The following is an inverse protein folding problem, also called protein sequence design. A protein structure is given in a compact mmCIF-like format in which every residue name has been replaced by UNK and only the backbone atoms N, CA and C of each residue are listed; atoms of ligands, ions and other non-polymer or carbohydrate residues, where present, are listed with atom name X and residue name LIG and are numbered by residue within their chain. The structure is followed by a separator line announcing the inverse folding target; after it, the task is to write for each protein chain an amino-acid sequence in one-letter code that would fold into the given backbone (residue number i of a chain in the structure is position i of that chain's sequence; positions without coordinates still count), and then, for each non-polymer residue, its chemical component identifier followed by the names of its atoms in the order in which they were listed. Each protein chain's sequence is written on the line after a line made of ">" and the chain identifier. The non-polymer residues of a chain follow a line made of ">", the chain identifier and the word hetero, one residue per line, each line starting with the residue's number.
data_IF_291468883112
#
_entry.id   IF_291468883112
#
_cell.length_a   1.000
_cell.length_b   1.000
_cell.length_c   1.000
_cell.angle_alpha   90.00
_cell.angle_beta   90.00
_cell.angle_gamma   90.00
#
_symmetry.space_group_name_H-M   'P 1'
#
loop_
_entity.id
_entity.type
_entity.pdbx_description
1 polymer ?
#
# COMPACT_ATOMS: atom_id res chain seq x y z
N UNK A 1 15.52 28.57 -11.19
CA UNK A 1 14.14 29.23 -11.34
C UNK A 1 13.26 28.36 -11.00
N UNK A 2 11.64 28.35 -10.84
CA UNK A 2 10.73 26.88 -10.54
C UNK A 2 9.81 28.11 -11.74
N UNK A 3 9.86 27.74 -12.75
CA UNK A 3 8.93 26.99 -14.11
C UNK A 3 7.88 28.31 -13.30
N UNK A 4 7.25 29.25 -14.28
CA UNK A 4 6.45 30.23 -13.96
C UNK A 4 5.02 29.23 -13.96
N UNK A 5 4.19 28.79 -13.49
CA UNK A 5 2.50 28.13 -14.06
C UNK A 5 2.09 29.29 -15.19
N UNK A 6 1.85 28.17 -16.20
CA UNK A 6 1.03 28.77 -16.83
C UNK A 6 -0.17 27.38 -17.75
N UNK A 7 -1.44 27.79 -17.98
CA UNK A 7 -1.92 27.31 -18.16
C UNK A 7 -1.88 26.63 -19.53
N UNK A 8 -1.92 24.85 -19.45
CA UNK A 8 -1.94 24.23 -20.98
C UNK A 8 -2.59 24.46 -21.97
N UNK A 9 -3.14 25.11 -22.69
CA UNK A 9 -3.86 25.57 -23.61
C UNK A 9 -3.68 24.39 -24.85
N UNK A 10 -2.62 23.66 -24.80
CA UNK A 10 -2.04 22.46 -25.88
C UNK A 10 -2.86 21.67 -25.85
N UNK A 11 -3.26 21.30 -23.99
CA UNK A 11 -3.71 19.79 -23.93
C UNK A 11 -5.31 20.36 -23.50
N UNK A 12 -5.70 21.28 -23.93
CA UNK A 12 -7.32 21.96 -23.47
C UNK A 12 -8.21 21.01 -24.77
N UNK A 13 -7.83 20.73 -25.77
CA UNK A 13 -9.19 18.99 -26.36
C UNK A 13 -8.69 18.41 -26.19
N UNK A 14 -7.52 17.99 -25.42
CA UNK A 14 -7.52 16.30 -24.23
C UNK A 14 -8.87 16.15 -23.46
N UNK A 15 -9.10 17.43 -22.79
CA UNK A 15 -10.14 17.30 -22.04
C UNK A 15 -11.68 17.23 -22.28
N UNK A 16 -11.69 17.46 -23.61
CA UNK A 16 -13.05 17.14 -23.98
C UNK A 16 -12.91 15.74 -24.51
N UNK A 17 -12.00 14.64 -24.96
CA UNK A 17 -12.10 13.28 -24.94
C UNK A 17 -12.26 12.35 -24.09
N UNK A 18 -11.59 12.85 -22.87
CA UNK A 18 -11.55 12.34 -21.46
C UNK A 18 -12.98 11.80 -21.13
N UNK A 19 -13.37 10.41 -20.78
CA UNK A 19 -14.43 10.40 -19.98
C UNK A 19 -14.45 10.48 -18.79
N UNK A 20 -16.01 10.74 -18.27
CA UNK A 20 -16.33 10.86 -16.42
C UNK A 20 -16.96 9.83 -16.25
N UNK A 21 -15.52 9.22 -15.92
CA UNK A 21 -15.61 7.79 -15.58
C UNK A 21 -14.50 7.25 -14.60
N UNK A 22 -14.74 6.35 -13.70
CA UNK A 22 -13.31 5.69 -13.27
C UNK A 22 -12.49 5.25 -13.83
N UNK A 23 -11.60 5.08 -13.81
CA UNK A 23 -10.00 4.91 -14.09
C UNK A 23 -8.61 5.09 -14.14
N UNK A 24 -7.58 5.01 -14.55
CA UNK A 24 -6.45 5.02 -15.30
C UNK A 24 -6.20 6.64 -16.23
N UNK A 25 -5.49 7.63 -15.94
CA UNK A 25 -5.09 8.77 -16.84
C UNK A 25 -3.32 8.68 -16.44
N UNK A 26 -3.09 8.77 -17.90
CA UNK A 26 -1.26 8.56 -17.72
C UNK A 26 -0.88 10.01 -18.77
N UNK A 27 -0.27 10.83 -18.73
CA UNK A 27 0.67 11.50 -19.02
C UNK A 27 1.80 11.57 -20.00
N UNK A 28 2.30 11.68 -21.03
CA UNK A 28 3.25 11.46 -21.64
C UNK A 28 3.90 12.51 -22.02
N UNK A 29 4.97 12.55 -22.28
CA UNK A 29 6.33 13.50 -22.76
C UNK A 29 5.96 13.41 -24.69
N UNK A 30 6.58 14.02 -25.51
CA UNK A 30 7.18 13.65 -26.81
C UNK A 30 7.50 12.66 -27.08
N UNK A 31 7.94 11.22 -26.47
CA UNK A 31 8.70 10.12 -26.59
C UNK A 31 7.25 9.39 -25.42
N UNK A 32 6.65 8.85 -26.37
CA UNK A 32 5.11 8.05 -25.25
C UNK A 32 5.65 6.84 -25.29
N UNK A 33 6.98 6.52 -25.00
CA UNK A 33 7.58 5.28 -24.49
C UNK A 33 7.54 5.41 -23.15
N UNK A 34 8.11 6.00 -22.06
CA UNK A 34 7.88 6.46 -20.94
C UNK A 34 6.86 7.65 -20.11
N UNK A 35 6.32 7.14 -19.28
CA UNK A 35 5.00 7.80 -19.03
C UNK A 35 5.25 9.25 -18.19
N UNK A 36 5.10 9.95 -18.08
CA UNK A 36 5.57 11.26 -17.07
C UNK A 36 5.00 10.77 -15.70
N UNK A 37 3.60 10.65 -15.70
CA UNK A 37 2.78 10.32 -14.96
C UNK A 37 1.81 9.98 -14.67
N UNK A 38 1.41 8.76 -13.78
CA UNK A 38 0.27 7.71 -13.94
C UNK A 38 -0.94 7.88 -12.46
N UNK A 39 -1.88 8.12 -12.81
CA UNK A 39 -3.28 8.58 -11.76
C UNK A 39 -4.14 7.92 -12.04
N UNK A 40 -5.19 7.81 -11.00
CA UNK A 40 -6.26 7.01 -10.76
C UNK A 40 -7.61 8.18 -10.67
N UNK A 41 -8.60 8.31 -11.09
CA UNK A 41 -9.48 8.94 -10.16
C UNK A 41 -11.14 7.54 -11.06
N UNK A 42 -11.81 8.02 -9.98
CA UNK A 42 -13.64 7.87 -9.90
C UNK A 42 -14.57 8.90 -11.27
N UNK A 43 -13.41 9.95 -11.53
CA UNK A 43 -14.23 10.74 -12.42
C UNK A 43 -12.71 11.20 -13.48
N UNK A 44 -12.56 10.39 -14.44
CA UNK A 44 -11.00 10.58 -15.45
C UNK A 44 -10.88 12.27 -15.56
N UNK A 45 -12.09 12.44 -16.69
CA UNK A 45 -11.96 13.97 -16.85
C UNK A 45 -11.98 15.20 -15.96
N UNK A 46 -12.36 14.88 -14.84
CA UNK A 46 -12.42 15.60 -13.28
C UNK A 46 -11.40 16.03 -12.72
N UNK A 47 -10.56 14.62 -12.98
CA UNK A 47 -9.51 14.24 -12.24
C UNK A 47 -8.23 15.40 -12.88
N UNK A 48 -8.18 15.03 -14.17
CA UNK A 48 -6.93 15.80 -15.34
C UNK A 48 -7.32 17.35 -14.96
N UNK A 49 -8.37 18.09 -15.29
CA UNK A 49 -8.90 19.18 -15.40
C UNK A 49 -8.03 19.61 -13.91
N UNK A 50 -7.96 19.20 -12.48
CA UNK A 50 -7.63 19.19 -11.59
C UNK A 50 -6.15 19.94 -11.74
N UNK A 51 -5.84 18.84 -12.45
CA UNK A 51 -3.89 18.93 -12.32
C UNK A 51 -3.74 20.04 -13.36
N UNK A 52 -4.53 20.55 -14.24
CA UNK A 52 -3.86 21.52 -15.21
C UNK A 52 -4.13 23.37 -14.59
N UNK A 53 -5.07 22.75 -13.12
CA UNK A 53 -4.80 24.11 -12.62
C UNK A 53 -3.75 23.86 -11.41
N UNK A 54 -3.29 22.97 -10.72
CA UNK A 54 -2.23 22.82 -9.96
C UNK A 54 -0.70 23.62 -10.18
N UNK A 55 -0.25 24.60 -9.33
CA UNK A 55 0.60 25.19 -9.67
C UNK A 55 1.95 24.29 -9.40
N UNK A 56 1.88 23.41 -8.54
CA UNK A 56 2.84 22.81 -8.16
C UNK A 56 3.53 21.71 -9.18
N UNK A 57 2.41 21.62 -9.89
CA UNK A 57 2.65 20.26 -11.43
C UNK A 57 2.92 20.93 -12.57
N UNK A 58 3.20 22.43 -12.51
CA UNK A 58 3.39 23.49 -13.79
C UNK A 58 5.08 22.19 -14.47
N UNK A 59 6.05 21.92 -14.00
CA UNK A 59 7.07 21.42 -14.77
C UNK A 59 6.41 19.47 -15.48
N UNK A 60 5.46 19.08 -14.74
CA UNK A 60 4.93 17.77 -15.52
C UNK A 60 3.92 18.43 -16.71
N UNK A 61 3.25 19.41 -16.27
CA UNK A 61 2.16 19.73 -17.04
C UNK A 61 3.00 20.19 -18.52
N UNK A 62 3.66 21.46 -18.23
CA UNK A 62 4.92 21.92 -19.62
C UNK A 62 5.65 20.64 -20.32
N UNK A 63 6.36 19.68 -19.62
CA UNK A 63 6.61 18.10 -20.25
C UNK A 63 5.58 17.47 -21.39
N UNK A 64 4.31 17.61 -20.71
CA UNK A 64 3.26 16.85 -21.16
C UNK A 64 2.99 17.07 -22.43
N UNK A 65 2.72 15.82 -23.27
CA UNK A 65 2.70 16.52 -25.19
C UNK A 65 1.14 15.76 -25.39
N UNK A 66 0.57 14.77 -24.35
CA UNK A 66 -0.58 13.76 -24.88
C UNK A 66 -0.91 13.11 -23.38
N UNK A 67 -2.37 12.76 -23.54
CA UNK A 67 -2.95 12.58 -22.33
C UNK A 67 -3.82 10.73 -22.61
N UNK A 68 -2.93 9.95 -22.24
CA UNK A 68 -3.73 8.73 -22.67
C UNK A 68 -5.14 8.28 -20.95
N UNK A 69 -5.72 7.40 -21.36
CA UNK A 69 -6.98 6.91 -20.49
C UNK A 69 -6.92 5.40 -20.38
N UNK A 70 -7.48 4.82 -19.53
CA UNK A 70 -7.96 3.52 -18.99
C UNK A 70 -8.88 3.58 -18.26
N UNK A 71 -10.26 3.51 -19.20
CA UNK A 71 -12.01 3.16 -17.72
C UNK A 71 -11.60 2.12 -17.21
N UNK A 72 -12.52 2.02 -15.68
CA UNK A 72 -12.41 0.74 -15.22
C UNK A 72 -13.72 0.53 -14.93
N UNK A 73 -15.02 -0.38 -14.14
CA UNK A 73 -15.63 -0.64 -14.04
C UNK A 73 -16.48 0.69 -12.89
N UNK A 74 -15.71 0.57 -11.90
CA UNK A 74 -14.96 1.45 -10.63
C UNK A 74 -13.82 1.56 -10.38
N UNK A 75 -14.02 2.13 -8.77
CA UNK A 75 -12.98 2.52 -8.10
C UNK A 75 -11.68 1.23 -7.52
N UNK A 76 -12.19 -0.03 -7.36
CA UNK A 76 -11.46 -0.66 -7.09
C UNK A 76 -10.34 -1.12 -8.62
N UNK A 77 -10.74 -1.33 -9.68
CA UNK A 77 -10.02 -1.89 -10.57
C UNK A 77 -9.18 -0.69 -11.09
N UNK A 78 -9.72 1.05 -10.71
CA UNK A 78 -8.80 1.92 -11.06
C UNK A 78 -7.13 2.03 -9.90
N UNK A 79 -8.07 1.94 -8.97
CA UNK A 79 -6.60 1.71 -7.78
C UNK A 79 -5.60 0.50 -8.35
N UNK A 80 -6.33 -0.59 -8.29
CA UNK A 80 -5.16 -2.01 -8.74
C UNK A 80 -4.43 -1.96 -9.68
N UNK A 81 -5.52 -1.32 -11.19
CA UNK A 81 -4.67 -0.87 -12.05
C UNK A 81 -3.24 0.06 -12.43
N UNK A 82 -4.01 1.60 -11.59
CA UNK A 82 -2.63 2.37 -11.13
C UNK A 82 -1.56 1.77 -10.68
N UNK A 83 -1.63 0.64 -9.23
CA UNK A 83 -0.72 0.43 -8.94
C UNK A 83 0.11 -0.45 -9.46
N UNK A 84 -0.39 -1.22 -10.33
CA UNK A 84 0.11 -1.99 -11.38
C UNK A 84 0.86 -1.60 -12.64
N UNK A 85 0.25 -0.29 -13.30
CA UNK A 85 1.24 0.15 -14.38
C UNK A 85 2.25 0.87 -13.53
N UNK A 86 2.11 1.60 -12.51
CA UNK A 86 3.37 2.31 -12.06
C UNK A 86 4.64 1.39 -11.60
N UNK A 87 4.10 0.66 -11.36
CA UNK A 87 5.02 -0.82 -10.64
C UNK A 87 6.07 -1.37 -12.30
N UNK A 88 4.97 -1.59 -13.06
CA UNK A 88 5.38 -1.60 -14.30
C UNK A 88 6.85 -0.77 -15.21
N UNK A 89 6.06 0.74 -15.28
CA UNK A 89 6.30 1.58 -16.00
C UNK A 89 7.23 2.65 -14.96
N UNK A 90 7.59 2.47 -14.42
CA UNK A 90 8.21 3.40 -13.38
C UNK A 90 8.30 4.75 -13.83
N UNK A 91 6.60 5.71 -13.33
CA UNK A 91 6.87 6.97 -14.68
C UNK A 91 7.74 8.25 -13.59
N UNK A 92 7.96 9.02 -14.44
CA UNK A 92 9.48 10.31 -13.94
C UNK A 92 8.70 10.33 -12.41
N UNK A 93 7.21 11.08 -12.63
CA UNK A 93 7.00 12.14 -11.59
C UNK A 93 6.45 11.35 -10.42
N UNK A 94 5.82 9.89 -10.47
CA UNK A 94 5.07 9.16 -9.44
C UNK A 94 6.13 8.81 -7.98
N UNK A 95 6.69 9.61 -7.38
CA UNK A 95 7.77 9.37 -6.67
C UNK A 95 7.37 8.74 -5.23
N UNK A 96 6.22 8.31 -5.00
CA UNK A 96 5.99 7.13 -3.61
C UNK A 96 5.38 6.03 -4.17
N UNK A 97 5.53 5.53 -5.06
CA UNK A 97 4.69 3.71 -5.33
C UNK A 97 5.94 3.22 -6.13
N UNK A 98 7.35 3.53 -6.17
CA UNK A 98 8.12 2.48 -6.49
C UNK A 98 7.88 1.12 -5.54
N UNK A 99 8.46 -0.26 -6.18
CA UNK A 99 8.60 -1.46 -5.97
C UNK A 99 9.57 -1.59 -4.79
N UNK A 100 9.37 -1.86 -3.51
CA UNK A 100 9.78 -2.29 -2.24
C UNK A 100 10.04 -3.71 -2.56
N UNK A 101 11.70 -4.08 -3.15
CA UNK A 101 12.10 -5.24 -2.84
C UNK A 101 12.05 -6.05 -1.89
N UNK A 102 12.20 -5.49 -0.56
CA UNK A 102 12.28 -5.90 0.70
C UNK A 102 11.71 -5.64 1.62
N UNK A 103 10.36 -6.10 1.63
CA UNK A 103 9.74 -5.53 3.23
C UNK A 103 9.71 -6.19 4.39
N UNK A 104 9.54 -5.44 5.22
CA UNK A 104 9.95 -5.57 6.78
C UNK A 104 8.62 -5.68 7.83
N UNK A 105 8.50 -6.96 8.69
CA UNK A 105 7.63 -6.62 9.37
C UNK A 105 8.26 -6.98 11.06
N UNK A 106 7.19 -6.70 12.09
CA UNK A 106 7.42 -6.87 13.13
C UNK A 106 6.88 -8.82 13.84
N UNK A 107 7.58 -9.30 14.52
CA UNK A 107 7.03 -10.54 14.87
C UNK A 107 7.39 -10.41 16.38
N UNK A 108 6.26 -10.18 17.17
CA UNK A 108 6.40 -10.51 18.63
C UNK A 108 6.08 -12.03 18.94
N UNK A 109 7.36 -11.98 19.85
CA UNK A 109 7.62 -13.64 20.96
C UNK A 109 7.24 -13.30 22.17
N UNK A 110 6.42 -13.97 23.35
CA UNK A 110 6.54 -13.61 24.83
C UNK A 110 7.80 -13.07 25.11
N UNK A 111 9.23 -13.08 24.65
CA UNK A 111 10.01 -13.01 25.20
C UNK A 111 10.63 -11.62 24.11
N UNK A 112 10.72 -11.23 22.97
CA UNK A 112 11.48 -10.23 22.51
C UNK A 112 10.71 -10.11 20.97
N UNK A 113 10.92 -8.91 20.91
CA UNK A 113 10.25 -8.29 19.01
C UNK A 113 11.20 -8.66 18.51
N UNK A 114 10.81 -9.17 17.17
CA UNK A 114 11.98 -9.73 15.72
C UNK A 114 11.37 -9.29 14.78
N UNK A 115 12.82 -8.41 14.06
CA UNK A 115 12.46 -8.04 12.64
C UNK A 115 12.02 -9.14 11.56
N UNK A 116 11.27 -9.32 10.73
CA UNK A 116 10.99 -10.10 10.21
C UNK A 116 11.22 -9.71 8.50
N UNK A 117 11.57 -10.38 7.64
CA UNK A 117 11.65 -9.63 6.19
C UNK A 117 10.74 -10.61 5.04
N UNK A 118 10.16 -9.77 4.33
CA UNK A 118 9.58 -10.87 3.40
C UNK A 118 10.72 -11.90 2.08
N UNK A 119 11.48 -11.59 2.53
CA UNK A 119 12.60 -13.05 1.56
C UNK A 119 12.50 -13.90 2.62
N UNK A 120 12.50 -14.03 3.86
CA UNK A 120 12.95 -14.60 4.94
C UNK A 120 11.16 -15.69 5.58
N UNK A 121 10.29 -14.94 4.95
CA UNK A 121 8.80 -15.71 5.77
C UNK A 121 8.02 -15.28 4.25
N UNK A 122 6.69 -16.19 4.26
CA UNK A 122 5.65 -15.73 3.22
C UNK A 122 4.37 -14.72 4.15
N UNK A 123 4.76 -13.89 3.72
CA UNK A 123 3.71 -12.43 4.69
C UNK A 123 2.44 -12.45 4.50
N UNK A 124 1.98 -13.79 3.32
CA UNK A 124 0.58 -13.98 3.01
C UNK A 124 -0.09 -14.82 3.89
N UNK A 125 0.61 -15.51 4.32
CA UNK A 125 0.17 -16.90 6.02
C UNK A 125 0.30 -16.57 7.02
N UNK A 126 0.99 -15.67 7.42
CA UNK A 126 1.26 -15.49 8.92
C UNK A 126 0.76 -14.16 9.12
N UNK A 127 -0.06 -15.14 10.59
CA UNK A 127 -1.00 -14.56 11.11
C UNK A 127 -0.47 -13.60 12.38
N UNK A 128 1.25 -13.80 12.60
CA UNK A 128 1.81 -13.32 13.33
C UNK A 128 2.26 -11.51 13.46
N UNK A 129 2.48 -11.46 11.76
CA UNK A 129 3.22 -10.30 11.90
C UNK A 129 2.50 -9.00 11.73
N UNK A 130 3.13 -8.09 12.14
CA UNK A 130 2.69 -6.31 12.54
C UNK A 130 3.22 -5.50 11.45
N UNK A 131 2.66 -4.87 10.88
CA UNK A 131 3.02 -3.63 9.83
C UNK A 131 3.83 -4.27 8.53
N UNK A 132 3.95 -3.05 8.09
CA UNK A 132 4.31 -3.74 6.65
C UNK A 132 5.79 -2.53 6.15
N UNK A 133 6.46 -2.05 6.56
CA UNK A 133 7.49 -1.31 6.52
C UNK A 133 8.16 -1.15 5.29
N UNK A 134 8.56 -0.31 5.03
CA UNK A 134 9.78 -0.43 3.35
C UNK A 134 10.99 -0.73 3.55
N UNK A 135 11.18 -0.41 4.90
CA UNK A 135 12.44 -0.56 5.33
C UNK A 135 12.69 -0.67 7.05
N UNK A 136 13.73 -1.11 7.59
CA UNK A 136 13.68 -1.99 9.12
C UNK A 136 13.62 -0.55 9.62
N UNK A 137 14.33 0.42 8.77
CA UNK A 137 14.55 2.26 10.13
C UNK A 137 12.91 2.17 9.91
N UNK A 138 12.50 2.01 9.29
CA UNK A 138 10.61 3.08 9.17
C UNK A 138 9.65 1.91 10.19
N UNK A 139 10.38 0.42 10.11
CA UNK A 139 9.56 -0.22 11.26
C UNK A 139 10.36 0.57 12.63
N UNK A 140 11.44 0.70 12.97
CA UNK A 140 12.44 1.12 14.17
C UNK A 140 11.47 2.53 14.24
N UNK A 141 11.49 3.52 13.79
CA UNK A 141 10.65 5.08 13.69
C UNK A 141 9.05 4.67 14.32
N UNK A 142 8.20 3.46 13.95
CA UNK A 142 6.85 3.37 14.04
C UNK A 142 7.21 2.67 15.80
N UNK A 143 8.26 1.67 16.28
CA UNK A 143 7.98 0.96 17.57
C UNK A 143 8.65 2.13 18.31
N UNK A 144 9.19 3.42 18.16
CA UNK A 144 9.78 4.43 18.65
C UNK A 144 8.66 5.21 19.48
N UNK A 145 7.54 5.76 17.82
CA UNK A 145 6.27 6.26 18.19
C UNK A 145 5.46 5.90 19.13
N UNK A 146 4.94 4.53 18.84
CA UNK A 146 4.51 3.84 19.64
C UNK A 146 4.85 3.54 21.16
N UNK A 147 5.98 3.41 21.33
CA UNK A 147 6.92 3.31 23.10
C UNK A 147 6.58 4.93 23.74
N UNK A 148 6.86 6.10 22.69
CA UNK A 148 6.80 7.23 23.01
C UNK A 148 5.13 7.29 24.05
N UNK A 149 4.09 6.80 23.01
CA UNK A 149 2.80 7.12 23.80
C UNK A 149 2.57 6.11 24.71
N UNK A 150 2.75 4.78 24.48
CA UNK A 150 2.49 3.42 25.37
C UNK A 150 3.72 3.69 26.92
N UNK A 151 4.65 4.82 26.86
CA UNK A 151 5.77 4.22 27.76
C UNK A 151 6.12 2.57 27.74
N UNK A 152 6.15 2.62 26.64
CA UNK A 152 7.11 1.22 26.83
C UNK A 152 8.92 1.08 26.82
N UNK A 153 9.67 0.20 27.17
CA UNK A 153 11.15 0.62 27.43
C UNK A 153 12.02 0.45 26.12
N UNK A 154 12.59 0.76 25.85
CA UNK A 154 13.55 0.91 24.53
C UNK A 154 14.58 -0.40 24.72
N UNK A 155 15.39 -0.60 25.90
CA UNK A 155 15.87 -1.89 26.49
C UNK A 155 14.99 -3.42 26.17
N UNK A 156 14.07 -3.39 26.83
CA UNK A 156 12.96 -4.39 26.32
C UNK A 156 12.75 -4.57 24.91
N UNK A 157 12.34 -3.77 23.89
CA UNK A 157 11.95 -3.88 22.63
C UNK A 157 13.39 -3.50 21.97
N UNK A 158 14.47 -3.94 22.49
CA UNK A 158 15.57 -4.21 21.82
C UNK A 158 16.11 -3.01 20.67
N UNK A 159 15.80 -1.70 21.21
CA UNK A 159 16.53 -0.51 20.52
C UNK A 159 17.21 0.14 20.88
N UNK A 160 17.85 -0.24 22.37
CA UNK A 160 18.79 0.80 22.96
C UNK A 160 19.56 -1.14 24.21
N UNK A 161 20.92 -0.84 23.95
CA UNK A 161 21.57 -1.31 24.54
C UNK A 161 21.29 -1.44 26.39
N UNK A 162 20.83 -2.17 26.63
CA UNK A 162 20.87 -2.45 28.30
C UNK A 162 22.71 -2.62 29.41
N UNK A 163 22.79 -2.07 30.12
CA UNK A 163 23.78 -2.18 30.89
C UNK A 163 23.09 -2.86 31.92
N UNK A 164 23.60 -4.38 32.40
CA UNK A 164 22.75 -5.18 33.42
C UNK A 164 22.97 -4.33 35.14
N UNK A 165 21.55 -4.48 35.68
CA UNK A 165 21.40 -3.98 37.08
C UNK A 165 20.63 -2.42 36.66
N UNK A 166 20.90 -1.54 35.64
CA UNK A 166 20.60 -0.56 35.94
C UNK A 166 19.50 0.61 34.79
N UNK A 167 18.55 1.10 35.20
CA UNK A 167 17.16 1.71 34.74
C UNK A 167 17.77 2.17 33.14
N UNK A 168 16.94 2.11 32.33
CA UNK A 168 17.25 2.53 31.00
C UNK A 168 16.79 4.94 31.37
N UNK A 169 17.33 5.18 30.60
CA UNK A 169 17.45 6.32 30.35
C UNK A 169 15.92 6.85 30.10
N UNK A 170 15.21 6.18 29.74
CA UNK A 170 14.08 7.23 29.38
C UNK A 170 12.96 6.79 30.61
N UNK A 171 13.33 5.79 31.81
CA UNK A 171 12.36 5.30 32.89
C UNK A 171 13.16 6.81 33.73
N UNK A 172 14.37 7.47 33.36
CA UNK A 172 14.99 8.58 34.53
C UNK A 172 13.99 9.32 34.35
N UNK A 173 13.34 9.59 32.44
CA UNK A 173 12.88 10.82 32.37
C UNK A 173 11.33 10.80 32.62
N UNK A 174 10.68 9.76 33.35
CA UNK A 174 9.02 8.91 33.17
C UNK A 174 8.48 8.62 32.12
N UNK A 175 9.47 8.48 30.76
CA UNK A 175 8.28 8.04 29.90
C UNK A 175 8.69 6.51 29.21
N UNK A 176 8.94 5.96 30.54
CA UNK A 176 8.64 4.65 30.44
C UNK A 176 8.50 3.69 31.86
N UNK A 177 7.99 2.84 31.60
CA UNK A 177 7.36 1.98 32.63
C UNK A 177 8.13 1.12 33.49
N UNK A 178 9.23 1.29 33.39
CA UNK A 178 10.71 0.68 34.14
C UNK A 178 10.89 -0.90 34.10
N UNK A 179 10.32 -1.26 32.83
CA UNK A 179 10.19 -2.90 32.47
C UNK A 179 11.52 -3.32 32.49
N UNK A 180 12.58 -3.08 32.62
CA UNK A 180 14.30 -3.28 32.56
C UNK A 180 14.96 -3.07 33.58
N UNK A 181 14.34 -2.59 34.71
CA UNK A 181 14.67 -2.53 36.20
C UNK A 181 13.54 -3.26 37.04
N UNK A 182 12.65 -3.74 36.30
CA UNK A 182 11.39 -4.88 37.61
C UNK A 182 10.67 -4.17 38.01
N UNK A 183 10.52 -2.62 37.91
CA UNK A 183 9.05 -1.56 38.44
C UNK A 183 7.90 -2.26 37.57
N UNK A 184 7.94 -2.83 36.10
CA UNK A 184 7.26 -3.27 35.60
C UNK A 184 7.54 -4.73 35.04
N UNK A 185 6.58 -5.64 35.00
CA UNK A 185 6.36 -6.63 34.82
C UNK A 185 6.62 -7.10 32.96
N UNK A 186 7.91 -8.09 33.10
CA UNK A 186 7.60 -7.71 31.02
C UNK A 186 6.49 -8.39 30.72
N UNK A 187 5.79 -9.27 31.68
CA UNK A 187 4.28 -9.51 30.97
C UNK A 187 3.50 -8.27 30.54
N UNK A 188 3.49 -7.51 31.63
CA UNK A 188 2.64 -6.17 31.31
C UNK A 188 3.15 -5.13 30.10
N UNK A 189 4.58 -5.05 30.06
CA UNK A 189 5.33 -4.31 28.98
C UNK A 189 4.44 -4.96 27.46
N UNK A 190 5.07 -6.40 27.62
CA UNK A 190 4.52 -7.19 26.66
C UNK A 190 2.75 -6.82 26.19
N UNK A 191 1.83 -7.62 26.90
CA UNK A 191 0.46 -6.95 26.93
C UNK A 191 0.16 -5.45 26.03
N UNK A 192 0.72 -4.44 26.48
CA UNK A 192 0.35 -2.94 26.27
C UNK A 192 1.64 -2.72 24.94
N UNK A 193 2.18 -3.38 24.49
CA UNK A 193 3.15 -3.85 23.41
C UNK A 193 2.17 -4.69 22.32
N UNK A 194 1.47 -5.63 22.35
CA UNK A 194 0.82 -6.04 21.42
C UNK A 194 -0.81 -5.33 21.32
N UNK A 195 -1.24 -4.66 22.71
CA UNK A 195 -2.38 -4.43 22.28
C UNK A 195 -2.04 -2.88 21.17
N UNK A 196 -1.48 -2.57 21.18
CA UNK A 196 -0.62 -0.95 20.44
C UNK A 196 -0.66 -1.37 19.17
N UNK A 197 0.32 -2.72 18.97
CA UNK A 197 0.38 -3.19 17.22
C UNK A 197 -1.05 -4.09 16.27
N UNK A 198 -1.96 -4.44 17.33
CA UNK A 198 -3.02 -5.09 16.63
C UNK A 198 -3.82 -3.99 15.49
N UNK A 199 -3.48 -2.50 15.95
CA UNK A 199 -3.72 -1.76 14.69
C UNK A 199 -3.03 -2.05 13.49
N UNK A 200 -2.14 -2.25 13.67
CA UNK A 200 -1.28 -2.73 12.42
C UNK A 200 -0.74 -4.35 11.67
N UNK A 201 -1.72 -5.26 12.59
CA UNK A 201 -1.67 -6.65 12.04
C UNK A 201 -1.59 -6.66 11.02
N UNK A 202 -1.18 -7.89 10.20
CA UNK A 202 -0.95 -8.17 8.54
C UNK A 202 -1.91 -9.51 9.08
N UNK A 203 -2.80 -9.33 8.23
CA UNK A 203 -4.25 -10.18 7.85
C UNK A 203 -3.55 -11.49 6.84
N UNK A 204 -3.32 -12.74 7.39
CA UNK A 204 -3.58 -14.18 6.76
C UNK A 204 -4.67 -14.04 5.28
N UNK A 205 -4.27 -14.11 4.08
CA UNK A 205 -4.69 -14.69 3.05
C UNK A 205 -6.28 -15.58 3.51
N UNK A 206 -7.24 -14.93 3.20
CA UNK A 206 -8.48 -15.70 4.16
C UNK A 206 -9.03 -17.08 2.68
N UNK A 207 -8.85 -16.99 1.75
CA UNK A 207 -9.16 -18.21 0.85
C UNK A 207 -8.04 -19.18 0.84
N UNK A 208 -8.35 -20.24 0.27
CA UNK A 208 -8.03 -21.38 -0.16
C UNK A 208 -7.04 -21.48 -1.67
N UNK A 209 -7.75 -20.62 -2.37
CA UNK A 209 -7.25 -20.45 -3.91
C UNK A 209 -7.62 -18.67 -3.99
N UNK A 210 -7.47 -19.04 -5.60
CA UNK A 210 -7.54 -17.81 -6.20
C UNK A 210 -8.98 -17.12 -6.11
N UNK A 211 -9.18 -15.65 -6.27
CA UNK A 211 -10.59 -15.06 -6.22
C UNK A 211 -10.54 -14.12 -7.07
N UNK A 212 -11.91 -13.76 -7.81
CA UNK A 212 -12.50 -12.75 -8.21
C UNK A 212 -13.32 -11.89 -7.63
N UNK A 213 -13.20 -10.64 -7.40
CA UNK A 213 -13.85 -9.36 -7.15
C UNK A 213 -14.87 -9.21 -8.15
N UNK A 214 -15.80 -8.77 -8.10
CA UNK A 214 -17.04 -8.72 -9.64
C UNK A 214 -17.07 -7.10 -9.30
N UNK A 215 -16.85 -6.22 -10.18
CA UNK A 215 -17.11 -5.08 -10.17
C UNK A 215 -18.15 -4.74 -11.03
N UNK A 216 -19.41 -3.87 -11.06
CA UNK A 216 -19.96 -3.34 -11.94
C UNK A 216 -20.18 -2.05 -12.34
N UNK A 217 -20.99 -1.92 -13.90
CA UNK A 217 -21.42 -0.49 -14.21
C UNK A 217 -22.18 -0.93 -15.11
N UNK A 218 -23.63 -0.61 -14.91
CA UNK A 218 -24.59 -1.17 -15.56
C UNK A 218 -24.81 -2.54 -15.74
N UNK A 219 -24.67 -3.13 -16.77
CA UNK A 219 -24.95 -4.63 -17.73
C UNK A 219 -24.00 -4.73 -17.87
N UNK A 220 -22.95 -4.35 -17.66
CA UNK A 220 -21.31 -4.66 -17.76
C UNK A 220 -20.36 -4.97 -16.45
N UNK A 221 -19.94 -6.20 -16.43
CA UNK A 221 -19.21 -6.50 -15.38
C UNK A 221 -17.32 -6.94 -15.46
N UNK A 222 -16.96 -6.70 -14.42
CA UNK A 222 -14.69 -6.82 -15.14
C UNK A 222 -14.86 -7.43 -13.76
N UNK A 223 -14.13 -8.44 -13.52
CA UNK A 223 -13.25 -9.36 -12.49
C UNK A 223 -12.42 -9.29 -12.22
N UNK A 224 -12.01 -9.06 -10.98
CA UNK A 224 -10.50 -8.83 -10.62
C UNK A 224 -9.73 -9.82 -9.94
N UNK A 225 -8.93 -10.42 -10.43
CA UNK A 225 -8.44 -11.92 -9.99
C UNK A 225 -7.13 -11.20 -9.32
N UNK A 226 -7.19 -12.53 -8.06
CA UNK A 226 -6.39 -12.06 -6.81
C UNK A 226 -5.85 -13.46 -6.70
N UNK A 227 -4.75 -13.81 -6.10
CA UNK A 227 -4.30 -14.54 -5.46
C UNK A 227 -3.31 -13.85 -4.09
N UNK A 228 -3.65 -14.71 -3.10
CA UNK A 228 -2.68 -14.44 -2.15
C UNK A 228 -1.97 -13.17 -2.16
N UNK A 229 -2.91 -11.96 -1.93
CA UNK A 229 -2.51 -10.79 -1.78
C UNK A 229 -2.42 -9.98 -3.21
N UNK A 230 -1.83 -10.89 -4.19
CA UNK A 230 -1.60 -10.23 -5.28
C UNK A 230 -2.29 -10.41 -6.46
N UNK A 231 -2.88 -9.25 -7.29
CA UNK A 231 -3.77 -8.69 -8.37
C UNK A 231 -2.98 -9.20 -9.59
N UNK A 232 -3.58 -10.33 -10.29
CA UNK A 232 -2.91 -10.60 -11.53
C UNK A 232 -3.64 -9.81 -13.01
N UNK A 233 -4.83 -9.20 -12.35
CA UNK A 233 -5.78 -8.62 -13.50
C UNK A 233 -6.59 -9.20 -13.31
N UNK A 234 -7.31 -8.05 -14.62
CA UNK A 234 -9.14 -7.74 -14.86
C UNK A 234 -9.26 -8.71 -15.83
N UNK A 235 -10.10 -9.23 -15.74
CA UNK A 235 -11.15 -10.43 -16.98
C UNK A 235 -12.62 -9.84 -16.94
N UNK A 236 -13.16 -10.68 -17.97
CA UNK A 236 -14.78 -10.10 -18.15
C UNK A 236 -15.44 -11.39 -17.92
N UNK A 237 -14.76 -12.40 -17.80
CA UNK A 237 -15.63 -13.38 -16.99
C UNK A 237 -14.57 -14.24 -16.05
N UNK A 238 -15.26 -14.50 -14.88
CA UNK A 238 -14.90 -15.63 -13.94
C UNK A 238 -14.15 -16.67 -14.13
N UNK A 239 -14.72 -17.75 -15.63
CA UNK A 239 -14.22 -18.51 -16.16
C UNK A 239 -12.73 -18.23 -16.71
N UNK A 240 -12.75 -17.03 -17.65
CA UNK A 240 -11.38 -16.67 -17.71
C UNK A 240 -10.36 -16.31 -16.84
N UNK A 241 -10.22 -16.08 -15.38
CA UNK A 241 -10.00 -15.93 -14.39
C UNK A 241 -9.19 -17.02 -13.71
N UNK A 242 -10.03 -18.20 -13.84
CA UNK A 242 -9.19 -19.41 -13.82
C UNK A 242 -8.01 -20.53 -14.38
N UNK A 243 -8.14 -19.24 -15.34
CA UNK A 243 -6.65 -19.80 -16.70
C UNK A 243 -5.14 -18.68 -15.94
N UNK A 244 -5.88 -18.06 -15.35
CA UNK A 244 -4.28 -16.46 -15.23
C UNK A 244 -3.36 -17.54 -14.22
N UNK A 245 -2.08 -17.37 -15.12
CA UNK A 245 -1.05 -17.72 -13.88
C UNK A 245 -0.46 -17.36 -12.52
N UNK A 246 -0.63 -17.91 -11.64
CA UNK A 246 0.13 -17.10 -10.41
C UNK A 246 1.43 -16.94 -10.69
N UNK A 247 2.36 -16.10 -10.11
CA UNK A 247 3.46 -16.24 -10.37
C UNK A 247 3.98 -16.52 -8.64
N UNK A 248 5.41 -16.87 -8.82
CA UNK A 248 6.24 -17.02 -7.53
C UNK A 248 5.59 -15.81 -5.95
N UNK A 249 5.52 -16.49 -5.08
CA UNK A 249 5.18 -15.97 -3.74
C UNK A 249 5.72 -14.26 -4.26
N UNK A 250 5.06 -13.74 -4.05
CA UNK A 250 5.39 -11.83 -4.33
C UNK A 250 4.17 -10.92 -3.61
N UNK A 251 4.90 -10.45 -2.01
CA UNK A 251 3.81 -10.12 -1.61
C UNK A 251 3.79 -8.21 -2.01
N UNK A 252 2.94 -8.13 -2.23
CA UNK A 252 2.75 -6.34 -3.04
C UNK A 252 2.02 -5.95 -1.61
N UNK A 253 2.50 -5.21 -1.09
CA UNK A 253 2.19 -4.15 0.12
C UNK A 253 0.93 -3.01 -0.47
N UNK A 254 1.33 -2.40 -1.38
CA UNK A 254 0.19 -1.43 -1.90
C UNK A 254 -1.36 -1.80 -1.97
N UNK A 255 -0.64 -3.39 -2.83
CA UNK A 255 -1.73 -4.22 -3.58
C UNK A 255 -2.63 -4.36 -2.23
N UNK A 256 -2.26 -5.17 -1.02
CA UNK A 256 -2.41 -5.72 0.10
C UNK A 256 -3.48 -4.50 0.45
N UNK A 257 -3.03 -3.24 0.99
CA UNK A 257 -3.70 -2.10 1.38
C UNK A 257 -4.86 -1.65 0.68
N UNK A 258 -5.11 -1.81 -0.29
CA UNK A 258 -6.35 -1.71 -1.39
C UNK A 258 -6.91 -2.64 -0.87
N UNK A 259 -6.52 -4.14 -1.21
CA UNK A 259 -7.51 -5.20 -0.87
C UNK A 259 -8.00 -5.35 0.48
N UNK A 260 -7.26 -5.24 1.54
CA UNK A 260 -7.82 -4.67 2.48
C UNK A 260 -9.28 -4.22 2.55
N UNK A 261 -9.29 -3.50 2.22
CA UNK A 261 -10.44 -2.60 2.46
C UNK A 261 -11.78 -3.23 1.28
N UNK A 262 -11.39 -4.35 1.31
CA UNK A 262 -12.45 -4.62 -0.07
C UNK A 262 -12.72 -6.43 0.21
N UNK A 263 -11.59 -6.88 1.00
CA UNK A 263 -11.55 -8.48 1.12
C UNK A 263 -12.52 -8.59 2.51
N UNK A 264 -12.36 -7.89 3.48
CA UNK A 264 -12.69 -7.88 4.69
C UNK A 264 -13.90 -7.07 5.19
N UNK A 265 -14.49 -6.11 4.42
CA UNK A 265 -15.71 -5.43 4.71
C UNK A 265 -17.08 -6.15 4.58
N UNK A 266 -17.94 -5.97 5.26
CA UNK A 266 -19.54 -6.75 5.07
C UNK A 266 -20.31 -6.07 3.88
N UNK A 267 -19.87 -5.05 3.54
CA UNK A 267 -20.98 -4.79 2.38
C UNK A 267 -19.96 -4.49 1.08
N UNK A 268 -20.30 -4.32 -0.16
CA UNK A 268 -20.68 -3.38 -1.13
C UNK A 268 -20.06 -4.46 -2.44
N UNK A 269 -19.22 -5.34 -2.49
CA UNK A 269 -18.40 -6.21 -3.45
C UNK A 269 -19.04 -7.55 -3.61
N UNK A 270 -18.99 -8.71 -4.46
CA UNK A 270 -19.28 -9.93 -4.88
C UNK A 270 -17.69 -10.71 -4.93
N UNK A 271 -17.83 -11.53 -4.09
CA UNK A 271 -16.23 -12.13 -3.93
C UNK A 271 -16.76 -13.45 -5.08
N UNK A 272 -15.93 -13.79 -5.70
CA UNK A 272 -16.37 -15.36 -6.22
C UNK A 272 -14.70 -16.48 -6.06
N UNK A 273 -14.76 -17.46 -5.56
CA UNK A 273 -13.78 -18.37 -5.51
C UNK A 273 -14.02 -19.55 -6.88
N UNK A 274 -12.55 -19.03 -7.35
CA UNK A 274 -12.34 -19.60 -8.76
C UNK A 274 -11.38 -20.90 -8.94
N UNK A 275 -10.87 -21.06 -7.75
CA UNK A 275 -10.39 -22.50 -8.18
C UNK A 275 -11.28 -23.80 -6.75
N UNK A 276 -12.48 -23.18 -6.51
CA UNK A 276 -13.22 -24.59 -5.92
C UNK A 276 -14.32 -25.54 -7.19
#
# INVERSE_FOLDING_TARGET
>A
MPLPYQYPEHLRYTLETLPSKPGVYIFYGSDRTFPLYIGKSINIRSRVQSHFRTESEAKLLHMTTHIDFHPTMGEIGALLLESQLIKNQSPLFNKRLRIARRLCALRITEKTTQFVFSNEADFTQADDLFGLFKTKRAAIEQIRELADQQRLCYGVLGLEKLSAGRACFRYSLGKCGGACCGVESVAAHQHRLRESLESLKVRSWPYPGRIAIEEKSGDLAEYHVLSNWLYLGTVTSPEAGKSMITPPAYFDRDSYKILCRYVFPREGLKIIELDQ
#
